data_IF_572356665176
#
_entry.id   IF_572356665176
#
_cell.length_a   1.000
_cell.length_b   1.000
_cell.length_c   1.000
_cell.angle_alpha   90.00
_cell.angle_beta   90.00
_cell.angle_gamma   90.00
#
_symmetry.space_group_name_H-M   'P 1'
#
loop_
_entity.id
_entity.type
_entity.pdbx_description
1 polymer ?
#
# COMPACT_ATOMS: atom_id res chain seq x y z
N UNK A 1 14.10 24.20 -4.78
CA UNK A 1 12.51 23.28 -4.10
C UNK A 1 11.89 23.09 -5.09
N UNK A 2 11.79 21.63 -5.05
CA UNK A 2 10.61 20.67 -6.04
C UNK A 2 9.40 21.51 -5.74
N UNK A 3 8.40 21.43 -6.68
CA UNK A 3 6.91 21.98 -6.57
C UNK A 3 6.23 20.25 -6.79
N UNK A 4 5.09 20.46 -5.86
CA UNK A 4 4.36 18.91 -5.68
C UNK A 4 4.33 18.72 -7.25
N UNK A 5 3.43 19.54 -8.09
CA UNK A 5 2.99 18.90 -9.21
C UNK A 5 4.52 18.05 -10.12
N UNK A 6 6.03 18.66 -9.46
CA UNK A 6 6.98 18.12 -10.48
C UNK A 6 7.37 16.43 -9.87
N UNK A 7 7.02 16.22 -8.77
CA UNK A 7 7.02 15.40 -7.79
C UNK A 7 5.78 14.37 -8.10
N UNK A 8 5.07 14.53 -8.00
CA UNK A 8 3.62 14.04 -8.79
C UNK A 8 3.78 13.68 -10.44
N UNK A 9 4.33 14.52 -11.39
CA UNK A 9 4.92 14.06 -12.70
C UNK A 9 6.01 12.89 -12.31
N UNK A 10 7.00 12.86 -12.03
CA UNK A 10 8.46 12.42 -11.72
C UNK A 10 7.89 10.90 -11.40
N UNK A 11 6.68 10.20 -10.39
CA UNK A 11 6.67 9.52 -9.73
C UNK A 11 5.91 8.41 -10.45
N UNK A 12 4.52 9.39 -11.74
CA UNK A 12 4.01 9.07 -12.44
C UNK A 12 4.39 8.54 -13.93
N UNK A 13 5.83 8.87 -13.96
CA UNK A 13 6.29 8.43 -15.60
C UNK A 13 7.61 7.19 -14.85
N UNK A 14 7.84 7.17 -13.54
CA UNK A 14 8.29 6.13 -12.99
C UNK A 14 7.16 4.97 -13.25
N UNK A 15 6.26 4.82 -12.64
CA UNK A 15 5.39 4.26 -12.15
C UNK A 15 4.77 3.50 -13.64
N UNK A 16 4.90 4.06 -14.73
CA UNK A 16 4.44 4.04 -16.44
C UNK A 16 5.28 3.11 -16.34
N UNK A 17 6.99 3.10 -16.38
CA UNK A 17 8.36 1.80 -16.44
C UNK A 17 7.90 0.56 -16.12
N UNK A 18 6.99 0.26 -15.38
CA UNK A 18 6.99 -0.76 -14.50
C UNK A 18 5.70 -1.76 -15.02
N UNK A 19 5.91 -3.04 -15.28
CA UNK A 19 5.08 -3.76 -15.76
C UNK A 19 4.44 -4.74 -14.36
N UNK A 20 3.49 -4.08 -14.03
CA UNK A 20 2.74 -4.58 -12.77
C UNK A 20 1.11 -5.09 -13.16
N UNK A 21 0.48 -5.68 -12.06
CA UNK A 21 -0.65 -6.56 -11.77
C UNK A 21 -2.12 -5.34 -12.74
N UNK A 22 -1.85 -4.21 -12.01
CA UNK A 22 -3.07 -3.31 -13.10
C UNK A 22 -2.66 -2.80 -14.25
N UNK A 23 -1.38 -3.01 -15.41
CA UNK A 23 -0.82 -3.09 -16.39
C UNK A 23 -1.63 -4.04 -17.24
N UNK A 24 -1.66 -5.98 -16.90
CA UNK A 24 -1.17 -6.73 -17.31
C UNK A 24 -1.61 -7.86 -16.66
N UNK A 25 -1.67 -9.78 -17.08
CA UNK A 25 -1.59 -10.78 -16.37
C UNK A 25 0.10 -10.59 -15.93
N UNK A 26 0.05 -10.90 -14.65
CA UNK A 26 1.84 -11.15 -14.57
C UNK A 26 1.78 -12.64 -13.80
N UNK A 27 2.33 -13.52 -14.36
CA UNK A 27 2.28 -14.95 -14.25
C UNK A 27 3.74 -15.43 -13.88
N UNK A 28 4.14 -14.80 -12.49
CA UNK A 28 5.30 -15.55 -11.89
C UNK A 28 4.73 -16.41 -11.19
N UNK A 29 5.60 -17.86 -11.48
CA UNK A 29 5.47 -19.09 -10.52
C UNK A 29 6.23 -18.73 -9.20
N UNK A 30 5.27 -19.85 -8.01
CA UNK A 30 5.29 -19.31 -6.91
C UNK A 30 5.22 -17.86 -5.84
N UNK A 31 5.02 -16.96 -7.13
CA UNK A 31 4.84 -15.43 -6.06
C UNK A 31 3.05 -15.58 -6.00
N UNK A 32 2.41 -16.14 -6.44
CA UNK A 32 0.81 -15.88 -6.26
C UNK A 32 0.80 -14.60 -6.52
N UNK A 33 0.74 -14.18 -7.92
CA UNK A 33 0.75 -12.84 -8.46
C UNK A 33 -1.08 -12.70 -8.67
N UNK A 34 -1.90 -12.23 -7.62
CA UNK A 34 -3.46 -12.02 -7.52
C UNK A 34 -3.80 -11.07 -7.66
N UNK A 35 -5.08 -10.90 -7.33
CA UNK A 35 -5.51 -9.42 -7.19
C UNK A 35 -5.30 -8.63 -6.14
N UNK A 36 -5.20 -7.97 -6.26
CA UNK A 36 -4.76 -6.77 -4.63
C UNK A 36 -6.61 -6.23 -4.70
N UNK A 37 -7.32 -6.25 -3.82
CA UNK A 37 -8.56 -5.50 -4.00
C UNK A 37 -8.27 -4.29 -3.14
N UNK A 38 -8.41 -3.12 -4.11
CA UNK A 38 -8.18 -2.15 -2.97
C UNK A 38 -9.00 -1.58 -1.79
N UNK A 39 -9.75 -2.13 -1.08
CA UNK A 39 -10.13 -2.28 0.05
C UNK A 39 -9.55 -2.20 1.27
N UNK A 40 -8.12 -3.30 0.88
CA UNK A 40 -7.35 -3.80 1.67
C UNK A 40 -6.44 -2.53 2.19
N UNK A 41 -6.03 -1.50 0.76
CA UNK A 41 -5.33 -0.70 0.61
C UNK A 41 -6.05 0.53 1.89
N UNK A 42 -7.21 0.58 1.42
CA UNK A 42 -8.28 1.74 2.52
C UNK A 42 -8.17 0.89 3.96
N UNK A 43 -8.28 -0.28 4.23
CA UNK A 43 -8.22 -0.52 5.60
C UNK A 43 -6.76 -0.49 5.87
N UNK A 44 -5.97 -0.79 5.07
CA UNK A 44 -5.05 -0.57 5.66
C UNK A 44 -3.97 0.85 6.33
N UNK A 45 -5.21 1.45 5.53
CA UNK A 45 -4.89 3.01 5.76
C UNK A 45 -5.28 3.96 6.76
N UNK A 46 -6.58 3.21 7.17
CA UNK A 46 -6.69 3.84 8.46
C UNK A 46 -6.09 4.38 9.69
N UNK A 47 -6.29 5.31 9.95
CA UNK A 47 -5.11 5.97 11.22
C UNK A 47 -5.21 5.28 12.88
N UNK A 48 -6.26 4.16 13.04
CA UNK A 48 -6.44 3.70 13.74
C UNK A 48 -5.42 2.53 13.67
N UNK A 49 -5.21 2.05 12.37
CA UNK A 49 -4.04 0.69 12.27
C UNK A 49 -2.28 1.40 11.99
N UNK A 50 -2.26 2.88 11.06
CA UNK A 50 -1.27 3.10 10.77
C UNK A 50 -0.62 3.48 12.41
N UNK A 51 -1.17 4.60 13.24
CA UNK A 51 -0.70 5.11 14.00
C UNK A 51 -0.21 4.41 15.63
N UNK A 52 -0.49 2.83 15.35
CA UNK A 52 -0.48 2.05 16.53
C UNK A 52 1.07 2.33 16.50
N UNK A 53 1.83 2.63 18.13
CA UNK A 53 3.02 2.19 18.67
C UNK A 53 2.96 0.62 18.91
N UNK A 54 4.35 0.05 18.41
CA UNK A 54 4.16 -1.43 18.55
C UNK A 54 4.39 -1.53 20.11
N UNK A 55 4.89 -1.28 21.21
CA UNK A 55 4.49 -1.16 22.56
C UNK A 55 3.66 -0.42 23.26
N UNK A 56 2.60 0.01 22.49
CA UNK A 56 1.30 0.83 22.75
C UNK A 56 0.37 -0.46 23.88
N UNK A 57 -0.39 0.11 24.85
CA UNK A 57 -0.74 -0.50 25.68
C UNK A 57 -2.16 -1.43 25.38
N UNK A 58 -2.08 -2.75 25.33
CA UNK A 58 -2.91 -3.86 24.75
C UNK A 58 -4.30 -3.33 24.58
N UNK A 59 -4.76 -2.90 25.68
CA UNK A 59 -6.17 -2.64 26.46
C UNK A 59 -6.60 -1.02 24.97
N UNK A 60 -5.87 -0.61 24.51
CA UNK A 60 -6.20 0.14 23.98
C UNK A 60 -6.32 0.28 22.21
N UNK A 61 -5.71 -1.41 22.01
CA UNK A 61 -5.35 -1.80 20.48
C UNK A 61 -6.02 -3.43 20.22
N UNK A 62 -7.44 -3.30 21.29
CA UNK A 62 -7.45 -4.98 20.95
C UNK A 62 -8.05 -5.13 19.60
N UNK A 63 -8.74 -4.22 18.61
CA UNK A 63 -8.85 -4.68 17.50
C UNK A 63 -7.71 -4.76 16.02
N UNK A 64 -6.47 -4.50 16.76
CA UNK A 64 -5.44 -5.21 16.10
C UNK A 64 -4.50 -6.26 16.24
N UNK A 65 -5.24 -6.57 17.70
CA UNK A 65 -4.65 -7.65 18.26
C UNK A 65 -5.48 -9.14 17.99
N UNK A 66 -4.92 -10.20 17.20
CA UNK A 66 -5.99 -11.45 17.18
C UNK A 66 -6.26 -11.08 15.42
#
# INVERSE_FOLDING_TARGET
MVSEVDVVRHFTLLSNKNFGVDTGFYPLGSCTMKYNPKLNEDIASIEEFTNIHPYQNEKTVQGSLH
#
